data_IF_688914812081
#
_entry.id   IF_688914812081
#
_cell.length_a   1.000
_cell.length_b   1.000
_cell.length_c   1.000
_cell.angle_alpha   90.00
_cell.angle_beta   90.00
_cell.angle_gamma   90.00
#
_symmetry.space_group_name_H-M   'P 1'
#
loop_
_entity.id
_entity.type
_entity.pdbx_description
1 polymer ?
#
# COMPACT_ATOMS: atom_id res chain seq x y z
N UNK A 1 2.42 6.46 -4.50
CA UNK A 1 2.35 5.02 -4.38
C UNK A 1 3.94 4.87 -3.59
N UNK A 2 4.67 4.12 -3.10
CA UNK A 2 5.52 4.52 -1.94
C UNK A 2 6.07 3.27 -1.20
N UNK A 3 6.83 3.13 -0.63
CA UNK A 3 7.38 1.97 0.65
C UNK A 3 6.23 2.06 1.97
N UNK A 4 5.79 1.22 2.69
CA UNK A 4 4.88 0.97 3.76
C UNK A 4 5.30 1.41 5.02
N UNK A 5 7.30 1.46 4.65
CA UNK A 5 7.74 2.70 5.41
C UNK A 5 7.28 4.33 5.98
N UNK A 6 7.01 4.10 4.53
CA UNK A 6 6.62 5.73 4.35
C UNK A 6 5.29 5.96 4.75
N UNK A 7 4.27 4.96 4.46
CA UNK A 7 2.79 5.18 4.35
C UNK A 7 2.41 3.98 5.43
N UNK A 8 2.48 4.10 6.81
CA UNK A 8 2.65 3.57 8.19
C UNK A 8 0.55 3.32 8.44
N UNK A 9 0.09 3.67 7.38
CA UNK A 9 -1.60 3.04 7.26
C UNK A 9 -1.83 3.34 5.57
N UNK A 10 -1.72 2.14 4.99
CA UNK A 10 -1.84 1.94 3.38
C UNK A 10 -2.75 2.05 3.26
N UNK A 11 -3.29 1.22 4.00
CA UNK A 11 -4.98 0.80 3.66
C UNK A 11 -5.61 2.67 4.01
N UNK A 12 -5.30 3.37 4.70
CA UNK A 12 -6.14 4.55 5.13
C UNK A 12 -5.99 5.58 3.44
N UNK A 13 -4.27 5.45 3.20
CA UNK A 13 -3.69 5.87 2.56
C UNK A 13 -4.39 5.65 0.64
N UNK A 14 -4.49 4.64 0.90
CA UNK A 14 -5.45 4.52 -0.65
C UNK A 14 -7.00 4.57 -0.39
N UNK A 15 -7.37 4.41 0.82
CA UNK A 15 -9.08 4.81 0.64
C UNK A 15 -9.32 6.42 0.55
N UNK A 16 -8.15 7.09 0.71
CA UNK A 16 -8.24 8.59 1.00
C UNK A 16 -7.72 8.94 -0.55
N UNK A 17 -6.72 8.42 -1.61
CA UNK A 17 -6.74 8.36 -2.69
C UNK A 17 -7.64 7.66 -3.68
N UNK A 18 -9.05 7.50 -3.33
CA UNK A 18 -9.81 7.25 -4.35
C UNK A 18 -10.07 5.55 -4.53
N UNK A 19 -9.29 4.84 -3.85
CA UNK A 19 -9.49 3.13 -4.12
C UNK A 19 -10.63 2.62 -2.56
N UNK A 20 -11.93 2.67 -2.63
CA UNK A 20 -12.25 2.38 -1.36
C UNK A 20 -12.87 0.74 -0.85
N UNK A 21 -11.52 0.43 -1.68
CA UNK A 21 -11.33 -1.27 -0.92
C UNK A 21 -9.75 -1.42 -0.59
N UNK A 22 -9.54 -0.12 0.08
CA UNK A 22 -8.25 0.30 0.54
C UNK A 22 -7.47 -0.01 0.00
N UNK A 23 -5.74 -0.86 0.74
CA UNK A 23 -4.49 -1.09 0.32
C UNK A 23 -3.80 -2.23 1.07
N UNK A 24 -3.11 -2.62 0.94
CA UNK A 24 -1.88 -3.63 1.65
C UNK A 24 -0.46 -3.39 1.16
N UNK A 25 0.25 -3.96 2.52
CA UNK A 25 1.45 -4.33 2.32
C UNK A 25 2.03 -5.46 1.91
N UNK A 26 2.74 -5.17 0.56
CA UNK A 26 3.11 -6.49 0.16
C UNK A 26 4.47 -6.67 -0.31
N UNK A 27 5.44 -7.32 0.48
CA UNK A 27 7.40 -7.57 -0.22
C UNK A 27 7.07 -8.35 -1.81
N UNK A 28 7.48 -7.43 -2.88
CA UNK A 28 7.69 -8.18 -4.23
C UNK A 28 8.87 -8.77 -4.28
N UNK A 29 9.87 -8.66 -3.57
CA UNK A 29 11.15 -9.50 -3.58
C UNK A 29 12.04 -9.57 -2.20
N UNK A 30 12.11 -10.85 -2.00
CA UNK A 30 12.59 -10.63 -0.20
C UNK A 30 13.77 -10.08 0.47
N UNK A 31 14.53 -9.30 -0.64
CA UNK A 31 15.67 -8.49 0.16
C UNK A 31 14.92 -6.56 -0.33
N UNK A 32 13.43 -6.44 -0.87
CA UNK A 32 12.86 -5.46 -1.09
C UNK A 32 12.21 -5.26 0.20
N UNK A 33 11.84 -3.60 0.25
CA UNK A 33 10.65 -3.07 1.45
C UNK A 33 9.61 -3.61 1.18
N UNK A 34 8.40 -3.60 1.88
CA UNK A 34 7.47 -3.49 1.48
C UNK A 34 6.87 -2.28 0.97
N UNK A 35 6.04 -2.81 -0.54
CA UNK A 35 5.33 -1.55 -0.62
C UNK A 35 3.64 -1.58 -0.73
N UNK A 36 2.99 -0.39 -0.46
CA UNK A 36 1.65 -0.05 -0.51
C UNK A 36 1.56 -0.06 -2.05
N UNK A 37 0.55 -1.15 -2.03
CA UNK A 37 -0.49 -1.50 -3.02
C UNK A 37 -1.81 -1.51 -2.80
N UNK A 38 -2.57 -0.29 -3.52
CA UNK A 38 -3.98 -0.24 -3.66
C UNK A 38 -4.89 -1.15 -4.50
N UNK A 39 -6.07 -1.86 -3.86
CA UNK A 39 -6.69 -2.57 -4.30
C UNK A 39 -7.75 -1.80 -5.34
N UNK A 40 -7.81 -2.02 -6.48
CA UNK A 40 -8.74 -1.18 -7.97
C UNK A 40 -10.08 -2.10 -7.93
N UNK A 41 -10.16 -3.53 -7.41
CA UNK A 41 -11.30 -4.19 -7.69
C UNK A 41 -11.46 -5.54 -6.73
#
# INVERSE_FOLDING_TARGET
MGTCSQFKDCNKYCITNGFPLGGFCKTLNPTAPPFCLCKYT
#
